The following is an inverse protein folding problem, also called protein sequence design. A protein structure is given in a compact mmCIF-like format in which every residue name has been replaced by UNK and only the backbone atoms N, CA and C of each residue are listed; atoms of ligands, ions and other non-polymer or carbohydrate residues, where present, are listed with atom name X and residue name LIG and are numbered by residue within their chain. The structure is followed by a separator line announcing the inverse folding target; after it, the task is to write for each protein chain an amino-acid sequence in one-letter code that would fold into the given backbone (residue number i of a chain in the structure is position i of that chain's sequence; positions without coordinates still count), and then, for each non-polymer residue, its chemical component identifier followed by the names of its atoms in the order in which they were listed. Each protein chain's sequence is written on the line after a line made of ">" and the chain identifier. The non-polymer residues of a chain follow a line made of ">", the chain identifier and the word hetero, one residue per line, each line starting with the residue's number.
data_IF_009954023366
#
_entry.id   IF_009954023366
#
_cell.length_a   1.000
_cell.length_b   1.000
_cell.length_c   1.000
_cell.angle_alpha   90.00
_cell.angle_beta   90.00
_cell.angle_gamma   90.00
#
_symmetry.space_group_name_H-M   'P 1'
#
loop_
_entity.id
_entity.type
_entity.pdbx_description
1 polymer ?
#
# COMPACT_ATOMS: atom_id res chain seq x y z
N UNK A 1 41.11 20.80 0.72
CA UNK A 1 39.44 20.50 0.58
C UNK A 1 39.27 19.62 -0.60
N UNK A 2 39.25 18.05 -0.56
CA UNK A 2 39.41 17.58 -2.19
C UNK A 2 38.31 18.00 -2.30
N UNK A 3 38.12 18.63 -4.78
CA UNK A 3 37.20 18.93 -5.00
C UNK A 3 36.15 17.45 -5.20
N UNK A 4 36.81 16.23 -5.10
CA UNK A 4 36.18 15.08 -5.55
C UNK A 4 34.74 14.85 -4.33
N UNK A 5 34.93 15.31 -3.32
CA UNK A 5 34.16 15.41 -1.63
C UNK A 5 33.33 15.94 -1.97
N UNK A 6 33.03 17.22 -2.99
CA UNK A 6 32.08 18.08 -3.53
C UNK A 6 31.20 17.41 -4.21
N UNK A 7 31.91 17.05 -5.07
CA UNK A 7 30.77 16.21 -6.18
C UNK A 7 30.14 15.18 -5.88
N UNK A 8 30.96 14.59 -4.86
CA UNK A 8 30.32 12.84 -3.96
C UNK A 8 28.92 13.27 -3.25
N UNK A 9 29.07 14.67 -2.54
CA UNK A 9 28.15 15.64 -1.89
C UNK A 9 27.28 16.13 -2.52
N UNK A 10 27.58 16.55 -3.63
CA UNK A 10 26.46 16.84 -4.57
C UNK A 10 25.73 16.01 -5.08
N UNK A 11 26.14 14.82 -5.46
CA UNK A 11 25.45 13.46 -6.15
C UNK A 11 24.73 13.06 -5.48
N UNK A 12 25.24 12.50 -4.58
CA UNK A 12 24.34 12.46 -3.02
C UNK A 12 23.12 13.08 -2.51
N UNK A 13 23.09 14.60 -2.31
CA UNK A 13 21.88 15.18 -2.32
C UNK A 13 21.10 15.04 -3.58
N UNK A 14 21.31 15.32 -4.88
CA UNK A 14 20.25 14.94 -6.00
C UNK A 14 20.28 13.76 -5.92
N UNK A 15 20.50 12.81 -5.30
CA UNK A 15 19.89 11.44 -5.20
C UNK A 15 18.82 11.27 -4.21
N UNK A 16 19.13 11.79 -2.98
CA UNK A 16 18.52 11.87 -1.65
C UNK A 16 16.67 12.98 -2.53
N UNK A 17 17.20 13.67 -2.73
CA UNK A 17 16.37 14.62 -3.61
C UNK A 17 15.41 13.82 -4.94
N UNK A 18 15.91 13.18 -5.44
CA UNK A 18 14.96 12.53 -6.51
C UNK A 18 14.35 11.52 -5.58
N UNK A 19 14.87 10.53 -4.40
CA UNK A 19 14.62 9.76 -3.93
C UNK A 19 13.36 10.12 -3.00
N UNK A 20 13.75 11.47 -2.67
CA UNK A 20 12.43 12.27 -1.50
C UNK A 20 11.17 12.33 -3.09
N UNK A 21 11.44 13.00 -4.05
CA UNK A 21 10.28 13.17 -4.95
C UNK A 21 9.47 11.65 -5.49
N UNK A 22 10.48 10.63 -5.94
CA UNK A 22 9.90 9.42 -6.03
C UNK A 22 8.96 9.09 -4.56
N UNK A 23 9.36 9.16 -3.48
CA UNK A 23 8.78 8.57 -1.92
C UNK A 23 7.43 9.61 -2.21
N UNK A 24 7.24 10.77 -2.31
CA UNK A 24 5.69 11.91 -2.50
C UNK A 24 5.24 11.59 -3.41
N UNK A 25 5.33 11.06 -4.51
CA UNK A 25 5.03 10.83 -5.56
C UNK A 25 4.25 9.06 -5.57
N UNK A 26 4.85 8.73 -5.12
CA UNK A 26 4.76 7.07 -4.65
C UNK A 26 4.18 7.42 -2.97
N UNK A 27 2.87 7.69 -2.84
CA UNK A 27 2.26 7.92 -1.72
C UNK A 27 2.18 6.80 -0.55
N UNK A 28 3.58 6.70 0.00
CA UNK A 28 3.73 5.96 0.74
C UNK A 28 5.40 6.14 1.42
N UNK A 29 5.25 6.82 2.54
CA UNK A 29 6.16 7.43 3.17
C UNK A 29 6.70 6.35 3.79
N UNK A 30 7.89 6.50 4.31
CA UNK A 30 8.75 5.33 5.28
C UNK A 30 8.32 4.80 6.12
N UNK A 31 6.99 4.11 6.67
CA UNK A 31 6.04 3.39 7.92
C UNK A 31 7.25 2.73 8.59
N UNK A 32 8.05 3.56 9.50
CA UNK A 32 9.12 2.96 10.60
C UNK A 32 7.96 2.59 11.78
N UNK A 33 7.31 1.39 11.82
CA UNK A 33 7.54 0.95 13.45
C UNK A 33 5.61 0.92 13.41
N UNK A 34 4.92 1.00 13.00
CA UNK A 34 3.35 2.02 14.03
C UNK A 34 2.25 0.23 13.22
N UNK A 35 2.11 0.20 14.81
CA UNK A 35 1.48 -1.62 14.93
C UNK A 35 -0.01 -0.86 14.13
N UNK A 36 -0.25 -2.12 13.03
CA UNK A 36 -1.15 -2.07 12.04
C UNK A 36 -2.46 -2.32 12.90
N UNK A 37 -3.34 -1.11 12.93
CA UNK A 37 -4.30 -1.53 13.26
C UNK A 37 -5.12 -1.66 11.84
N UNK A 38 -4.97 -2.88 11.75
CA UNK A 38 -6.05 -3.89 10.52
C UNK A 38 -7.24 -3.94 10.59
N UNK A 39 -8.26 -2.70 10.45
CA UNK A 39 -9.34 -3.30 10.17
C UNK A 39 -9.88 -4.25 9.64
N UNK A 40 -10.56 -5.63 10.17
CA UNK A 40 -10.45 -6.29 8.68
C UNK A 40 -11.85 -6.21 7.88
N UNK A 41 -11.51 -6.68 7.22
CA UNK A 41 -12.26 -5.95 5.76
C UNK A 41 -13.66 -6.77 6.39
N UNK A 42 -13.99 -7.83 7.48
CA UNK A 42 -15.25 -7.76 8.23
C UNK A 42 -15.83 -7.08 8.93
N UNK A 43 -15.13 -5.68 9.25
CA UNK A 43 -15.63 -4.63 9.89
C UNK A 43 -15.77 -3.62 9.24
N UNK A 44 -15.89 -3.98 8.05
CA UNK A 44 -15.94 -2.39 6.73
C UNK A 44 -17.95 -2.68 6.85
N UNK A 45 -18.29 -1.16 6.41
CA UNK A 45 -19.45 -1.31 6.02
C UNK A 45 -20.02 -2.44 5.03
N UNK A 46 -21.15 -3.08 4.65
CA UNK A 46 -21.41 -4.34 4.29
C UNK A 46 -21.80 -4.33 2.70
N UNK A 47 -21.98 -2.44 1.91
CA UNK A 47 -21.95 -2.02 0.91
C UNK A 47 -20.36 -2.54 0.27
N UNK A 48 -19.16 -1.97 1.18
CA UNK A 48 -17.92 -2.25 0.97
C UNK A 48 -17.53 -3.89 0.81
N UNK A 49 -18.08 -4.27 1.74
CA UNK A 49 -17.59 -5.59 1.75
C UNK A 49 -17.88 -6.58 0.53
N UNK A 50 -19.11 -6.79 0.77
CA UNK A 50 -19.86 -6.97 -0.86
C UNK A 50 -19.08 -6.60 -2.20
N UNK A 51 -18.64 -5.38 -1.99
CA UNK A 51 -18.25 -4.68 -3.57
C UNK A 51 -16.59 -5.52 -3.78
N UNK A 52 -15.81 -5.38 -2.80
CA UNK A 52 -14.53 -6.36 -2.58
C UNK A 52 -14.78 -7.76 -2.93
N UNK A 53 -15.97 -8.55 -1.76
CA UNK A 53 -15.65 -9.99 -2.56
C UNK A 53 -15.95 -10.21 -3.85
N UNK A 54 -17.16 -9.14 -4.59
CA UNK A 54 -17.33 -9.17 -6.06
C UNK A 54 -16.05 -9.32 -7.24
N UNK A 55 -15.11 -8.03 -6.46
CA UNK A 55 -13.70 -7.80 -7.47
C UNK A 55 -12.84 -9.44 -6.98
N UNK A 56 -12.96 -9.90 -5.97
CA UNK A 56 -12.25 -11.03 -5.35
C UNK A 56 -12.47 -12.02 -6.27
N UNK A 57 -13.79 -12.37 -6.24
CA UNK A 57 -14.21 -13.58 -6.96
C UNK A 57 -14.03 -13.01 -8.41
N UNK A 58 -13.72 -12.26 -9.17
CA UNK A 58 -13.61 -11.65 -10.35
C UNK A 58 -11.89 -12.01 -10.45
N UNK A 59 -10.75 -12.57 -9.53
CA UNK A 59 -9.59 -12.32 -9.39
C UNK A 59 -9.20 -10.61 -9.55
N UNK A 60 -9.79 -9.86 -9.38
CA UNK A 60 -9.76 -8.36 -9.49
C UNK A 60 -9.30 -7.92 -8.47
N UNK A 61 -7.85 -7.81 -7.99
CA UNK A 61 -6.81 -7.99 -6.25
C UNK A 61 -6.96 -6.07 -6.55
N UNK A 62 -6.78 -5.22 -7.89
CA UNK A 62 -5.87 -4.13 -7.80
C UNK A 62 -7.78 -3.43 -7.82
N UNK A 63 -8.54 -3.73 -8.12
CA UNK A 63 -10.31 -3.06 -7.70
C UNK A 63 -10.76 -3.60 -6.04
N UNK A 64 -10.31 -4.82 -5.81
CA UNK A 64 -10.62 -4.73 -4.29
C UNK A 64 -9.50 -3.89 -3.79
N UNK A 65 -8.48 -3.55 -3.78
CA UNK A 65 -7.49 -2.65 -3.26
C UNK A 65 -8.21 -1.18 -3.25
N UNK A 66 -8.19 -0.86 -4.21
CA UNK A 66 -9.10 0.54 -4.75
C UNK A 66 -10.38 0.42 -3.58
N UNK A 67 -11.39 -0.32 -3.37
CA UNK A 67 -12.61 -0.13 -2.82
C UNK A 67 -12.13 0.01 -1.36
N UNK A 68 -11.26 -0.76 -0.83
CA UNK A 68 -10.75 -1.09 0.68
C UNK A 68 -9.66 0.52 0.76
N UNK A 69 -9.11 0.81 0.05
CA UNK A 69 -8.76 2.06 0.28
C UNK A 69 -9.42 3.59 0.19
N UNK A 70 -10.68 3.35 -0.69
CA UNK A 70 -11.77 4.63 -0.74
C UNK A 70 -12.23 4.35 0.51
N UNK A 71 -12.63 3.30 0.91
CA UNK A 71 -13.74 2.50 2.60
C UNK A 71 -12.51 3.03 3.93
N UNK A 72 -11.57 2.93 3.80
CA UNK A 72 -10.33 3.00 4.93
C UNK A 72 -9.42 4.28 4.71
N UNK A 73 -9.07 4.90 3.93
CA UNK A 73 -7.88 5.80 3.40
C UNK A 73 -6.80 5.05 3.42
N UNK A 74 -6.84 3.52 3.93
CA UNK A 74 -5.30 3.15 4.02
C UNK A 74 -4.02 3.39 2.89
N UNK A 75 -2.97 3.30 2.94
CA UNK A 75 -2.01 3.49 1.89
C UNK A 75 -1.96 2.38 1.22
N UNK A 76 -1.63 2.21 0.05
CA UNK A 76 -1.19 1.29 -1.01
C UNK A 76 -0.99 -0.11 -0.63
N UNK A 77 -0.07 -0.15 -0.18
CA UNK A 77 1.20 -1.30 0.51
C UNK A 77 -0.50 -2.20 1.66
N UNK A 78 -0.72 -1.18 2.71
CA UNK A 78 -1.73 -1.41 3.46
C UNK A 78 -2.43 -2.31 2.66
N UNK A 79 -3.25 -1.63 2.01
CA UNK A 79 -5.13 -2.06 1.57
C UNK A 79 -4.26 -3.26 0.53
N UNK A 80 -3.27 -3.17 0.09
CA UNK A 80 -2.84 -4.79 -0.52
C UNK A 80 -2.70 -5.81 0.09
N UNK A 81 -2.23 -5.29 1.40
CA UNK A 81 -1.69 -6.83 2.53
C UNK A 81 -3.35 -7.01 3.30
N UNK A 82 -4.17 -6.12 3.33
CA UNK A 82 -5.34 -6.26 3.88
C UNK A 82 -6.55 -7.28 3.26
N UNK A 83 -6.57 -6.80 1.61
CA UNK A 83 -6.89 -7.61 0.84
C UNK A 83 -6.39 -8.69 0.64
N UNK A 84 -5.15 -9.09 0.48
CA UNK A 84 -4.18 -10.17 -0.33
C UNK A 84 -5.09 -11.52 0.88
N UNK A 85 -4.66 -10.56 2.53
CA UNK A 85 -5.17 -11.50 3.58
C UNK A 85 -6.47 -12.21 3.66
N UNK A 86 -7.31 -11.16 3.07
CA UNK A 86 -8.91 -11.14 2.91
C UNK A 86 -9.18 -12.42 2.16
N UNK A 87 -8.77 -12.14 0.99
CA UNK A 87 -8.31 -13.37 -0.26
C UNK A 87 -7.98 -14.93 -0.13
N UNK A 88 -7.02 -14.74 1.15
CA UNK A 88 -6.15 -15.67 1.02
C UNK A 88 -6.68 -16.48 2.66
N UNK A 89 -7.50 -16.28 3.12
CA UNK A 89 -8.60 -16.36 3.88
C UNK A 89 -9.97 -17.26 3.61
N UNK A 90 -10.22 -16.34 2.42
CA UNK A 90 -11.70 -16.69 1.85
C UNK A 90 -11.56 -17.82 0.75
N UNK A 91 -9.96 -17.73 0.25
CA UNK A 91 -9.87 -18.37 -1.19
C UNK A 91 -9.65 -19.92 -0.69
N UNK A 92 -9.08 -20.28 0.32
CA UNK A 92 -8.79 -21.75 0.64
C UNK A 92 -10.08 -22.49 0.87
N UNK A 93 -10.97 -22.03 0.53
CA UNK A 93 -12.42 -22.49 0.29
C UNK A 93 -12.87 -22.90 -1.21
N UNK A 94 -12.58 -22.33 -2.43
CA UNK A 94 -12.62 -22.41 -3.65
C UNK A 94 -12.37 -23.35 -4.44
N UNK A 95 -11.38 -24.67 -3.59
CA UNK A 95 -10.79 -25.28 -4.70
C UNK A 95 -11.42 -26.77 -4.20
#
# INVERSE_FOLDING_TARGET
>A
MSPLFKVVLLVAVVVAVWFVVRAVRAGSGPSLGSHVSFMPVEELPERARQAIDVQLAQDQLIGAVKLYREATGAGLKESKTAVETYRWKHGGGAR
#
